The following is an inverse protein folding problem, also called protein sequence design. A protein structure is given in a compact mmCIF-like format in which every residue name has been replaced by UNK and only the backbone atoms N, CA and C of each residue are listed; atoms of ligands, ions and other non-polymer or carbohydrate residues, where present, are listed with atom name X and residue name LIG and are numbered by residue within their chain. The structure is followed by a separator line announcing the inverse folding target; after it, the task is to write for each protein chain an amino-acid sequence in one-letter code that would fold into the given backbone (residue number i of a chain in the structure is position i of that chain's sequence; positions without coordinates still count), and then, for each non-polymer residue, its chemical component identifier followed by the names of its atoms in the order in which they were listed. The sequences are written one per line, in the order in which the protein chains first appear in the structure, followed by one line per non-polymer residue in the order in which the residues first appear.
data_IF_890863416435
#
_entry.id   IF_890863416435
#
_cell.length_a   1.000
_cell.length_b   1.000
_cell.length_c   1.000
_cell.angle_alpha   90.00
_cell.angle_beta   90.00
_cell.angle_gamma   90.00
#
_symmetry.space_group_name_H-M   'P 1'
#
loop_
_entity.id
_entity.type
_entity.pdbx_description
1 polymer ?
#
# COMPACT_ATOMS: atom_id res chain seq x y z
N UNK A 1 0.40 23.65 -33.69
CA UNK A 1 1.78 22.48 -34.18
C UNK A 1 1.00 21.38 -34.78
N UNK A 2 1.07 21.21 -36.12
CA UNK A 2 0.87 19.78 -36.62
C UNK A 2 2.03 19.15 -36.32
N UNK A 3 1.25 17.86 -35.54
CA UNK A 3 2.48 16.59 -35.78
C UNK A 3 1.85 15.24 -36.50
N UNK A 4 3.09 14.97 -37.15
CA UNK A 4 3.41 14.09 -38.27
C UNK A 4 2.84 12.39 -37.53
N UNK A 5 2.07 11.70 -38.32
CA UNK A 5 2.64 10.48 -38.14
C UNK A 5 3.14 9.84 -37.73
N UNK A 6 4.33 10.19 -38.55
CA UNK A 6 6.07 9.65 -38.31
C UNK A 6 6.56 10.11 -36.78
N UNK A 7 6.18 11.16 -37.04
CA UNK A 7 6.52 11.46 -35.17
C UNK A 7 6.34 11.39 -33.97
N UNK A 8 4.25 10.62 -34.44
CA UNK A 8 3.61 10.16 -33.13
C UNK A 8 4.29 8.43 -33.11
N UNK A 9 4.47 7.85 -34.74
CA UNK A 9 5.40 6.75 -34.53
C UNK A 9 6.55 6.23 -34.06
N UNK A 10 7.71 7.43 -34.31
CA UNK A 10 8.68 7.16 -33.43
C UNK A 10 8.52 7.61 -31.89
N UNK A 11 7.43 8.22 -31.40
CA UNK A 11 7.57 8.52 -30.01
C UNK A 11 6.59 7.01 -29.48
N UNK A 12 6.09 6.70 -30.00
CA UNK A 12 5.44 5.11 -29.23
C UNK A 12 6.48 4.01 -29.84
N UNK A 13 7.79 4.30 -31.01
CA UNK A 13 8.38 3.47 -30.49
C UNK A 13 9.56 3.48 -29.90
N UNK A 14 10.22 4.89 -28.97
CA UNK A 14 10.77 5.08 -28.19
C UNK A 14 10.20 4.82 -26.74
N UNK A 15 8.91 4.95 -26.61
CA UNK A 15 8.25 4.76 -25.83
C UNK A 15 8.10 2.64 -25.38
N UNK A 16 7.64 2.40 -26.52
CA UNK A 16 8.07 0.29 -26.32
C UNK A 16 9.48 0.37 -25.98
N UNK A 17 10.34 1.09 -26.64
CA UNK A 17 11.56 0.30 -26.29
C UNK A 17 12.19 1.12 -24.74
N UNK A 18 11.84 1.94 -24.39
CA UNK A 18 12.00 2.54 -22.65
C UNK A 18 11.02 1.22 -22.18
N UNK A 19 10.08 0.84 -21.86
CA UNK A 19 9.14 -0.29 -22.12
C UNK A 19 10.12 -1.59 -21.35
N UNK A 20 10.17 -1.85 -22.84
CA UNK A 20 11.10 -3.02 -22.93
C UNK A 20 12.15 -3.11 -22.37
N UNK A 21 12.84 -2.23 -21.98
CA UNK A 21 14.35 -2.37 -21.58
C UNK A 21 14.24 -2.14 -19.84
N UNK A 22 12.83 -1.52 -19.44
CA UNK A 22 12.40 -1.40 -17.79
C UNK A 22 13.18 -2.83 -17.09
N UNK A 23 12.76 -4.07 -17.54
CA UNK A 23 12.67 -5.21 -16.81
C UNK A 23 14.49 -5.90 -16.62
N UNK A 24 15.28 -5.59 -17.89
CA UNK A 24 16.81 -5.84 -17.88
C UNK A 24 17.08 -5.24 -17.22
N UNK A 25 17.16 -3.59 -17.25
CA UNK A 25 17.94 -3.18 -16.42
C UNK A 25 17.56 -3.48 -15.02
N UNK A 26 16.57 -3.11 -14.39
CA UNK A 26 16.05 -3.74 -13.25
C UNK A 26 16.74 -5.04 -12.77
N UNK A 27 16.29 -6.31 -13.93
CA UNK A 27 17.49 -7.43 -13.50
C UNK A 27 18.89 -7.41 -13.51
N UNK A 28 19.38 -6.49 -14.15
CA UNK A 28 21.20 -6.21 -13.83
C UNK A 28 21.19 -6.20 -12.78
N UNK A 29 20.22 -4.97 -12.28
CA UNK A 29 20.86 -4.99 -10.88
C UNK A 29 20.72 -5.63 -9.41
N UNK A 30 20.46 -7.21 -9.93
CA UNK A 30 20.41 -8.04 -8.85
C UNK A 30 20.23 -7.73 -7.76
N UNK A 31 19.07 -6.98 -7.30
CA UNK A 31 18.55 -6.94 -6.24
C UNK A 31 17.86 -8.18 -5.43
N UNK A 32 18.51 -8.54 -3.91
CA UNK A 32 18.15 -9.32 -3.12
C UNK A 32 17.58 -8.58 -1.61
N UNK A 33 16.75 -9.13 -1.47
CA UNK A 33 16.31 -8.34 -0.29
C UNK A 33 16.11 -9.18 1.18
N UNK A 34 16.76 -9.37 2.41
CA UNK A 34 16.46 -10.42 3.14
C UNK A 34 14.81 -10.58 3.82
N UNK A 35 14.41 -11.10 3.74
CA UNK A 35 12.95 -11.65 4.87
C UNK A 35 13.32 -11.14 6.14
N UNK A 36 14.56 -11.68 6.85
CA UNK A 36 14.81 -11.08 8.20
C UNK A 36 14.93 -9.64 8.23
N UNK A 37 15.58 -8.84 7.16
CA UNK A 37 15.31 -7.42 7.42
C UNK A 37 13.83 -6.98 7.32
N UNK A 38 12.97 -7.46 6.43
CA UNK A 38 11.60 -7.42 5.86
C UNK A 38 10.74 -8.13 6.57
N UNK A 39 11.26 -8.71 8.08
CA UNK A 39 10.21 -9.43 8.75
C UNK A 39 9.24 -8.36 9.14
N UNK A 40 8.14 -8.62 9.41
CA UNK A 40 6.79 -8.36 10.09
C UNK A 40 5.99 -9.33 10.82
N UNK A 41 5.33 -7.95 11.97
CA UNK A 41 5.01 -8.58 13.24
C UNK A 41 3.59 -8.28 13.15
N UNK A 42 2.38 -8.63 13.44
CA UNK A 42 0.84 -8.26 13.33
C UNK A 42 0.66 -8.10 14.58
N UNK A 43 0.18 -7.40 14.94
CA UNK A 43 -0.73 -6.54 15.87
C UNK A 43 -2.66 -6.17 15.99
N UNK A 44 -2.97 -5.81 17.12
CA UNK A 44 -4.28 -5.52 17.00
C UNK A 44 -4.14 -4.55 18.22
N UNK A 45 -4.71 -3.48 17.69
CA UNK A 45 -4.83 -1.75 18.13
C UNK A 45 -6.11 -1.45 18.67
N UNK A 46 -6.49 -0.11 19.84
CA UNK A 46 -7.22 0.19 19.62
C UNK A 46 -6.84 1.49 19.50
N UNK A 47 -7.27 2.62 18.84
CA UNK A 47 -6.72 4.15 18.80
C UNK A 47 -8.13 4.99 19.45
N UNK A 48 -7.89 5.91 20.46
CA UNK A 48 -8.78 6.58 20.99
C UNK A 48 -7.90 8.12 20.55
N UNK A 49 -8.46 8.71 19.84
CA UNK A 49 -8.10 10.38 19.50
C UNK A 49 -8.32 11.37 21.03
N UNK A 50 -7.22 12.13 20.98
CA UNK A 50 -7.52 12.59 22.10
C UNK A 50 -7.14 14.22 21.59
N UNK A 51 -7.53 14.62 20.30
CA UNK A 51 -7.06 15.91 19.58
C UNK A 51 -7.99 15.87 18.93
N UNK A 52 -8.96 17.64 18.47
CA UNK A 52 -9.92 18.06 17.83
C UNK A 52 -10.50 19.21 18.41
N UNK A 53 -10.77 20.31 17.68
CA UNK A 53 -11.37 21.45 17.55
C UNK A 53 -12.57 21.59 18.70
N UNK A 54 -12.94 20.45 18.69
CA UNK A 54 -14.75 20.81 19.36
C UNK A 54 -14.38 20.12 20.85
N UNK A 55 -13.07 19.33 21.12
CA UNK A 55 -12.53 18.82 22.62
C UNK A 55 -12.61 19.69 23.63
N UNK A 56 -13.14 19.42 24.54
CA UNK A 56 -12.31 19.74 25.65
C UNK A 56 -12.09 18.97 26.11
N UNK A 57 -10.89 19.48 27.40
CA UNK A 57 -10.24 19.00 28.52
C UNK A 57 -10.88 18.13 29.40
N UNK A 58 -12.38 18.62 29.40
CA UNK A 58 -12.99 16.97 30.16
C UNK A 58 -13.06 16.21 29.41
N UNK A 59 -13.85 16.40 28.17
CA UNK A 59 -13.82 15.21 27.11
C UNK A 59 -12.62 14.19 26.39
N UNK A 60 -11.19 15.17 26.89
CA UNK A 60 -9.94 14.07 26.84
C UNK A 60 -9.96 13.25 28.02
N UNK A 61 -10.31 14.18 29.26
CA UNK A 61 -9.85 13.19 30.57
C UNK A 61 -10.64 11.39 30.59
N UNK A 62 -12.30 12.02 29.64
CA UNK A 62 -13.40 10.90 29.97
C UNK A 62 -12.68 9.96 28.74
N UNK A 63 -12.20 10.39 27.92
CA UNK A 63 -11.18 9.70 26.78
C UNK A 63 -10.17 8.44 27.38
N UNK A 64 -9.49 9.04 28.01
CA UNK A 64 -8.40 8.55 28.87
C UNK A 64 -8.70 7.61 29.63
N UNK A 65 -9.70 7.84 30.40
CA UNK A 65 -10.92 6.84 31.46
C UNK A 65 -11.20 5.52 30.70
N UNK A 66 -11.87 5.36 29.38
CA UNK A 66 -12.47 5.20 28.65
C UNK A 66 -11.37 3.81 28.41
N UNK A 67 -10.46 4.12 27.32
CA UNK A 67 -9.09 3.86 27.06
C UNK A 67 -8.40 2.84 27.99
N UNK A 68 -8.25 3.41 29.59
CA UNK A 68 -7.92 2.67 30.53
C UNK A 68 -8.98 1.52 30.89
N UNK A 69 -10.43 1.49 30.82
CA UNK A 69 -11.03 0.38 30.92
C UNK A 69 -10.97 0.07 29.96
N UNK A 70 -10.66 -0.22 28.76
CA UNK A 70 -10.70 -0.86 27.96
C UNK A 70 -9.43 -1.79 27.72
N UNK A 71 -8.30 -1.35 28.06
CA UNK A 71 -6.81 -1.52 28.81
C UNK A 71 -6.83 -3.16 29.84
N UNK A 72 -7.82 -2.30 30.71
CA UNK A 72 -7.90 -3.49 32.08
C UNK A 72 -8.86 -4.24 31.31
N UNK A 73 -9.74 -4.60 30.83
CA UNK A 73 -10.52 -5.51 30.00
C UNK A 73 -9.60 -6.58 29.39
N UNK A 74 -9.18 -5.45 28.68
CA UNK A 74 -8.34 -6.47 27.54
C UNK A 74 -6.53 -7.39 28.21
N UNK A 75 -6.45 -6.53 29.21
CA UNK A 75 -5.09 -7.15 30.50
C UNK A 75 -6.28 -8.74 31.47
N UNK A 76 -7.16 -8.32 31.48
CA UNK A 76 -8.25 -9.46 32.03
C UNK A 76 -8.21 -10.39 31.10
N UNK A 77 -7.96 -10.60 29.97
CA UNK A 77 -8.44 -11.81 29.18
C UNK A 77 -8.09 -11.25 27.50
N UNK A 78 -6.54 -11.52 27.40
CA UNK A 78 -5.44 -11.38 26.48
C UNK A 78 -6.13 -12.04 25.03
N UNK A 79 -7.25 -12.85 25.17
CA UNK A 79 -7.62 -13.67 24.19
C UNK A 79 -8.75 -13.22 23.65
N UNK A 80 -9.45 -12.30 24.55
CA UNK A 80 -10.83 -11.78 23.74
C UNK A 80 -10.65 -10.79 22.55
N UNK A 81 -11.97 -10.98 22.03
CA UNK A 81 -12.18 -9.74 21.02
C UNK A 81 -12.31 -8.30 21.55
N UNK A 82 -10.64 -7.80 21.12
CA UNK A 82 -10.36 -6.58 21.57
C UNK A 82 -11.83 -5.31 20.97
N UNK A 83 -12.43 -5.66 19.88
CA UNK A 83 -13.15 -5.11 18.93
C UNK A 83 -14.75 -5.44 19.93
N UNK A 84 -14.83 -6.18 20.09
CA UNK A 84 -15.97 -6.28 20.79
C UNK A 84 -15.87 -5.40 22.75
N UNK A 85 -14.95 -5.63 22.88
CA UNK A 85 -14.42 -5.31 23.95
C UNK A 85 -14.38 -3.17 24.01
N UNK A 86 -13.74 -3.21 22.80
CA UNK A 86 -13.82 -1.76 22.69
C UNK A 86 -15.28 -0.81 22.36
N UNK A 87 -16.19 -1.67 21.75
CA UNK A 87 -17.23 -1.65 21.55
C UNK A 87 -18.57 -1.63 22.96
N UNK A 88 -18.55 -2.13 23.95
CA UNK A 88 -18.51 -2.16 24.78
C UNK A 88 -18.40 -1.36 25.81
N UNK A 89 -17.37 -0.39 25.63
CA UNK A 89 -17.06 0.60 26.33
C UNK A 89 -17.92 2.24 25.98
N UNK A 90 -17.49 2.16 24.47
CA UNK A 90 -18.17 3.04 24.08
C UNK A 90 -18.58 2.89 22.46
N UNK A 91 -19.48 2.66 21.69
CA UNK A 91 -20.34 2.22 19.95
C UNK A 91 -19.20 2.61 19.50
N UNK A 92 -18.44 3.72 19.31
CA UNK A 92 -17.67 4.52 18.11
C UNK A 92 -16.58 4.36 18.42
N UNK A 93 -16.00 3.34 19.46
CA UNK A 93 -14.47 2.77 19.37
C UNK A 93 -14.56 1.44 18.78
N UNK A 94 -13.21 1.03 18.01
CA UNK A 94 -13.24 -0.14 17.33
C UNK A 94 -11.51 -0.19 17.64
N UNK A 95 -11.57 -1.83 17.44
CA UNK A 95 -10.04 -2.11 17.24
C UNK A 95 -9.78 -2.40 15.23
N UNK A 96 -8.37 -2.39 15.76
CA UNK A 96 -7.78 -2.77 13.78
C UNK A 96 -6.44 -3.32 14.06
N UNK A 97 -6.74 -3.93 13.16
CA UNK A 97 -5.39 -5.06 13.16
C UNK A 97 -4.19 -4.39 11.91
N UNK A 98 -2.44 -4.16 12.29
CA UNK A 98 -2.08 -3.98 11.72
C UNK A 98 -0.83 -4.49 11.71
N UNK A 99 0.65 -4.25 10.94
CA UNK A 99 1.36 -5.10 11.30
C UNK A 99 2.96 -3.69 10.62
N UNK A 100 3.88 -4.21 11.25
CA UNK A 100 4.72 -3.49 11.39
C UNK A 100 6.35 -4.22 11.10
N UNK A 101 7.28 -3.12 10.99
CA UNK A 101 8.62 -4.17 10.73
C UNK A 101 9.08 -4.48 11.99
N UNK A 102 8.61 -5.79 12.29
CA UNK A 102 9.83 -6.16 13.57
C UNK A 102 10.99 -5.65 14.36
N UNK A 103 12.34 -5.45 13.04
CA UNK A 103 13.21 -4.50 13.71
C UNK A 103 13.16 -3.45 13.46
N UNK A 104 14.29 -3.04 13.86
CA UNK A 104 14.53 -1.21 13.48
C UNK A 104 15.53 -0.93 12.46
N UNK A 105 15.35 -0.46 11.47
CA UNK A 105 16.65 -0.02 10.18
C UNK A 105 16.65 1.02 9.98
N UNK A 106 17.80 1.31 9.40
CA UNK A 106 18.19 2.54 9.25
C UNK A 106 17.77 2.74 7.97
N UNK A 107 17.48 2.04 7.43
CA UNK A 107 17.45 2.05 5.74
C UNK A 107 15.51 2.36 5.93
N UNK A 108 15.11 3.25 5.24
CA UNK A 108 13.91 3.77 5.16
C UNK A 108 12.75 2.44 4.42
N UNK A 109 13.53 2.21 3.35
CA UNK A 109 12.50 1.13 2.78
C UNK A 109 12.15 0.20 3.52
N UNK A 110 12.28 -0.57 4.57
CA UNK A 110 12.19 -1.16 5.82
C UNK A 110 11.13 -0.12 7.13
N UNK A 111 11.31 0.82 7.25
CA UNK A 111 10.74 1.54 8.37
C UNK A 111 9.53 1.24 8.04
N UNK A 112 8.55 1.78 9.16
CA UNK A 112 7.34 1.43 9.66
C UNK A 112 6.97 2.56 9.94
N UNK A 113 6.31 3.68 8.95
CA UNK A 113 5.95 4.91 8.61
C UNK A 113 4.45 5.14 9.53
N UNK A 114 3.67 3.95 9.46
CA UNK A 114 2.33 4.33 9.74
C UNK A 114 1.71 4.35 10.88
N UNK A 115 2.56 3.93 11.57
CA UNK A 115 2.69 4.42 13.20
C UNK A 115 3.56 5.60 13.98
N UNK A 116 3.17 5.71 14.65
CA UNK A 116 3.58 6.49 15.94
C UNK A 116 5.04 5.81 16.63
N UNK A 117 6.61 6.61 16.30
CA UNK A 117 7.37 5.69 17.56
C UNK A 117 7.46 5.41 18.56
N UNK A 118 6.37 6.01 19.39
CA UNK A 118 6.33 5.45 20.57
C UNK A 118 5.56 4.11 20.36
N UNK A 119 4.66 4.12 20.02
CA UNK A 119 3.73 2.62 19.34
C UNK A 119 4.77 2.02 18.91
N UNK A 120 5.37 1.91 17.55
CA UNK A 120 6.36 1.17 17.63
C UNK A 120 7.59 0.83 18.05
N UNK A 121 7.84 1.45 19.39
CA UNK A 121 8.64 1.39 20.55
C UNK A 121 8.17 0.29 21.42
N UNK A 122 7.14 0.56 22.09
CA UNK A 122 6.39 -0.72 23.09
C UNK A 122 5.89 -1.85 22.35
N UNK A 123 5.67 -1.62 20.87
CA UNK A 123 5.19 -3.28 19.95
C UNK A 123 6.84 -4.24 20.14
N UNK A 124 8.00 -3.48 19.97
CA UNK A 124 8.86 -3.86 19.57
C UNK A 124 9.27 -5.11 20.88
N UNK A 125 8.70 -4.29 22.04
CA UNK A 125 8.83 -4.86 23.66
C UNK A 125 8.18 -6.55 23.67
N UNK A 126 7.10 -6.44 23.12
CA UNK A 126 6.33 -7.54 23.21
C UNK A 126 6.12 -8.78 22.98
N UNK A 127 6.28 -10.06 23.19
CA UNK A 127 6.14 -11.11 22.96
C UNK A 127 4.78 -11.71 22.33
N UNK A 128 4.21 -12.13 21.74
CA UNK A 128 3.25 -13.19 21.16
C UNK A 128 2.11 -13.15 22.08
N UNK A 129 0.81 -12.66 21.80
CA UNK A 129 -0.09 -12.57 22.62
C UNK A 129 -0.10 -11.71 23.90
N UNK A 130 1.20 -11.25 23.93
CA UNK A 130 0.89 -10.44 24.94
C UNK A 130 -0.02 -8.41 24.66
N UNK A 131 -0.18 -8.01 25.62
CA UNK A 131 -0.64 -6.64 25.39
C UNK A 131 0.45 -5.81 26.85
N UNK A 132 0.36 -4.64 25.84
CA UNK A 132 1.41 -3.26 26.63
C UNK A 132 0.44 -2.69 27.98
N UNK A 133 1.42 -3.13 28.61
CA UNK A 133 1.12 -2.81 30.30
C UNK A 133 0.19 -1.69 30.35
N UNK A 134 0.81 -0.42 29.69
CA UNK A 134 0.21 0.72 29.64
C UNK A 134 -0.66 1.41 28.39
N UNK A 135 -1.03 2.54 28.51
CA UNK A 135 -1.30 3.34 27.15
C UNK A 135 -0.38 4.01 26.79
N UNK A 136 -0.15 3.87 25.58
CA UNK A 136 0.98 4.75 24.30
C UNK A 136 -0.13 5.90 24.44
N UNK A 137 0.56 7.41 24.89
CA UNK A 137 -0.23 8.22 24.49
C UNK A 137 0.64 9.15 23.81
N UNK A 138 0.09 9.53 22.75
CA UNK A 138 0.99 10.59 21.37
C UNK A 138 0.21 11.78 22.18
N UNK A 139 0.48 12.82 21.17
CA UNK A 139 0.12 14.12 20.93
C UNK A 139 -1.47 14.47 20.64
N UNK A 140 -1.95 13.27 19.98
CA UNK A 140 -3.04 13.08 19.49
C UNK A 140 -4.26 12.34 19.38
N UNK A 141 -3.49 11.06 20.13
CA UNK A 141 -3.93 9.63 20.75
C UNK A 141 -3.47 8.98 21.68
N UNK A 142 -4.55 8.27 22.54
CA UNK A 142 -3.98 6.75 22.98
C UNK A 142 -4.52 5.54 22.05
N UNK A 143 -3.47 4.92 22.81
CA UNK A 143 -3.35 3.54 22.11
C UNK A 143 -3.58 2.38 22.82
N UNK A 144 -4.14 1.34 22.29
CA UNK A 144 -3.94 -0.08 23.92
C UNK A 144 -3.69 -1.14 22.48
N UNK A 145 -2.76 -1.50 22.86
CA UNK A 145 -1.68 -2.40 21.56
C UNK A 145 -1.65 -4.41 22.62
N UNK A 146 -2.04 -5.04 21.26
CA UNK A 146 -1.50 -6.29 21.79
C UNK A 146 -0.82 -6.51 20.41
N UNK A 147 0.30 -7.61 20.77
CA UNK A 147 1.26 -8.45 19.69
C UNK A 147 0.31 -9.61 19.38
N UNK A 148 0.03 -9.71 17.94
CA UNK A 148 -0.74 -11.02 17.83
C UNK A 148 0.09 -11.77 17.64
N UNK A 149 1.17 -11.78 16.52
CA UNK A 149 2.24 -12.41 15.78
C UNK A 149 3.65 -12.00 16.23
N UNK A 150 4.50 -12.23 16.41
CA UNK A 150 6.12 -12.14 16.03
C UNK A 150 6.33 -12.17 14.71
N UNK A 151 6.00 -13.02 13.93
CA UNK A 151 5.81 -12.89 12.50
C UNK A 151 4.73 -13.66 11.49
N UNK A 152 4.81 -12.12 11.05
CA UNK A 152 3.35 -12.49 9.81
C UNK A 152 3.95 -13.02 8.58
N UNK A 153 4.07 -13.66 7.96
CA UNK A 153 4.60 -15.25 6.52
C UNK A 153 4.15 -14.15 5.72
N UNK A 154 2.71 -13.67 5.42
CA UNK A 154 1.82 -12.92 4.38
C UNK A 154 2.68 -11.19 4.21
N UNK A 155 2.46 -10.66 5.71
CA UNK A 155 2.95 -9.82 5.32
C UNK A 155 4.83 -9.64 5.29
N UNK A 156 5.16 -10.46 5.82
CA UNK A 156 6.68 -10.36 5.23
C UNK A 156 6.77 -10.39 4.32
N UNK A 157 5.72 -11.21 3.69
CA UNK A 157 6.75 -12.08 2.10
C UNK A 157 6.03 -10.40 0.71
N UNK A 158 4.57 -9.71 1.63
CA UNK A 158 4.62 -8.52 0.80
C UNK A 158 5.64 -7.46 0.94
N UNK A 159 5.92 -7.12 2.39
CA UNK A 159 7.09 -6.27 2.73
C UNK A 159 8.32 -6.53 1.62
N UNK A 160 8.64 -7.96 1.34
CA UNK A 160 10.01 -8.30 0.96
C UNK A 160 9.72 -7.73 -0.78
N UNK A 161 8.30 -8.13 -1.41
CA UNK A 161 8.35 -8.10 -2.90
C UNK A 161 8.12 -6.43 -3.07
N UNK A 162 7.10 -5.47 -2.41
CA UNK A 162 7.49 -4.03 -2.18
C UNK A 162 8.92 -3.80 -1.66
N UNK A 163 9.65 -3.87 -0.93
CA UNK A 163 10.66 -3.29 -0.50
C UNK A 163 11.75 -3.77 -2.67
N UNK A 164 11.61 -5.08 -2.52
CA UNK A 164 12.87 -5.28 -4.24
C UNK A 164 12.12 -4.33 -5.27
N UNK A 165 10.70 -4.23 -5.33
CA UNK A 165 10.64 -3.40 -6.43
C UNK A 165 10.79 -1.93 -6.18
N UNK A 166 10.91 -1.22 -5.14
CA UNK A 166 11.17 0.22 -4.71
C UNK A 166 13.02 0.01 -4.79
N UNK A 167 13.27 -0.84 -4.89
CA UNK A 167 15.18 -0.69 -4.73
C UNK A 167 15.53 -0.94 -6.44
N UNK A 168 14.86 -1.74 -7.23
CA UNK A 168 14.46 -1.85 -8.31
C UNK A 168 14.32 -0.89 -9.23
N UNK A 169 13.21 -0.40 -8.79
CA UNK A 169 13.13 1.12 -9.34
C UNK A 169 14.12 2.72 -9.40
N UNK A 170 14.43 1.89 -8.06
CA UNK A 170 16.01 3.12 -7.61
C UNK A 170 16.90 3.02 -8.55
N UNK A 171 17.07 1.60 -8.92
CA UNK A 171 18.66 1.09 -9.16
C UNK A 171 18.26 1.66 -11.13
N UNK A 172 16.98 1.46 -11.76
CA UNK A 172 16.52 1.88 -13.05
C UNK A 172 16.78 3.52 -13.18
N UNK A 173 16.62 3.94 -12.38
CA UNK A 173 16.39 5.87 -12.51
C UNK A 173 17.83 6.21 -12.19
N UNK A 174 18.68 5.42 -11.04
CA UNK A 174 20.34 5.74 -11.05
C UNK A 174 20.69 5.64 -12.18
N UNK A 175 20.33 4.45 -12.92
CA UNK A 175 21.50 3.81 -14.15
C UNK A 175 20.51 4.74 -15.24
N UNK A 176 19.63 4.83 -15.46
CA UNK A 176 18.94 5.56 -16.75
C UNK A 176 19.00 7.10 -16.83
N UNK A 177 19.09 8.09 -15.60
CA UNK A 177 20.06 9.33 -15.43
C UNK A 177 21.40 9.00 -15.63
N UNK A 178 22.58 8.33 -14.96
CA UNK A 178 23.74 8.00 -15.40
C UNK A 178 23.70 8.20 -16.68
N UNK A 179 23.37 7.38 -17.63
CA UNK A 179 23.09 7.11 -18.74
C UNK A 179 23.11 8.51 -19.52
N UNK A 180 21.95 9.01 -19.06
CA UNK A 180 21.66 10.85 -19.64
C UNK A 180 22.55 11.67 -19.25
N UNK A 181 23.28 11.96 -18.21
CA UNK A 181 24.49 12.73 -17.85
C UNK A 181 25.89 12.24 -19.06
N UNK A 182 25.84 10.68 -18.99
CA UNK A 182 27.22 10.53 -20.00
C UNK A 182 27.08 10.72 -21.59
N UNK A 183 25.57 10.85 -22.07
CA UNK A 183 25.06 11.08 -23.50
C UNK A 183 25.33 12.32 -24.25
N UNK A 184 25.95 13.31 -22.67
CA UNK A 184 26.06 14.57 -23.43
C UNK A 184 24.83 15.13 -24.63
N UNK A 185 23.90 15.10 -23.88
CA UNK A 185 22.55 15.66 -24.35
C UNK A 185 22.71 17.47 -25.19
N UNK A 186 23.22 17.72 -26.53
CA UNK A 186 23.03 18.97 -26.96
C UNK A 186 21.71 19.80 -27.38
N UNK A 187 21.22 20.67 -26.56
CA UNK A 187 20.02 21.31 -26.69
C UNK A 187 20.23 22.75 -28.03
N UNK A 188 19.31 22.68 -29.16
CA UNK A 188 19.04 23.71 -30.35
C UNK A 188 18.65 25.06 -29.61
N UNK A 189 19.08 25.89 -28.79
CA UNK A 189 18.78 26.93 -28.25
C UNK A 189 17.80 27.31 -29.26
N UNK A 190 18.55 27.63 -30.54
CA UNK A 190 18.00 28.37 -31.68
C UNK A 190 15.74 28.07 -31.84
N UNK A 191 16.29 26.57 -31.94
CA UNK A 191 14.34 25.71 -32.17
C UNK A 191 13.65 26.17 -30.61
N UNK A 192 14.54 26.16 -29.49
CA UNK A 192 13.71 26.18 -28.07
C UNK A 192 13.02 27.45 -28.22
N UNK A 193 13.60 28.91 -28.72
CA UNK A 193 13.12 30.07 -28.58
C UNK A 193 12.19 30.36 -29.78
N UNK A 194 12.12 29.36 -30.49
CA UNK A 194 11.01 29.16 -31.34
C UNK A 194 9.90 28.55 -30.87
N UNK A 195 9.93 28.22 -29.89
CA UNK A 195 8.76 27.44 -29.15
C UNK A 195 8.28 28.34 -28.02
N UNK A 196 6.80 29.15 -28.69
CA UNK A 196 6.12 30.06 -28.11
C UNK A 196 4.90 29.15 -27.86
N UNK A 197 4.79 28.98 -26.62
CA UNK A 197 3.39 28.83 -25.48
C UNK A 197 2.41 29.91 -25.41
N UNK A 198 1.97 29.80 -26.38
CA UNK A 198 0.48 30.84 -26.08
C UNK A 198 -0.38 30.52 -25.37
N UNK A 199 -1.15 31.14 -24.49
CA UNK A 199 -2.41 30.62 -23.52
C UNK A 199 -3.65 30.22 -23.88
N UNK A 200 -3.48 30.51 -25.46
CA UNK A 200 -4.78 30.16 -26.35
C UNK A 200 -4.73 29.00 -27.23
N UNK A 201 -4.68 27.63 -26.19
CA UNK A 201 -4.75 26.32 -27.08
C UNK A 201 -5.96 25.47 -26.59
N UNK A 202 -6.65 26.20 -28.05
CA UNK A 202 -8.10 25.81 -28.33
C UNK A 202 -7.58 24.15 -29.14
N UNK A 203 -8.00 22.80 -28.54
CA UNK A 203 -8.08 21.87 -29.16
C UNK A 203 -9.37 21.61 -30.41
N UNK A 204 -9.04 21.79 -31.69
CA UNK A 204 -10.25 21.62 -32.02
C UNK A 204 -10.35 20.02 -32.73
N UNK A 205 -11.36 18.91 -32.33
CA UNK A 205 -10.69 17.70 -32.96
C UNK A 205 -11.99 17.95 -33.98
N UNK A 206 -10.76 17.84 -35.11
CA UNK A 206 -11.27 17.42 -36.27
C UNK A 206 -12.26 16.40 -36.53
N UNK A 207 -13.41 16.33 -36.61
CA UNK A 207 -14.21 15.24 -36.11
C UNK A 207 -14.09 14.50 -37.91
N UNK A 208 -13.36 13.25 -37.88
CA UNK A 208 -13.33 12.43 -39.40
C UNK A 208 -15.04 12.29 -39.15
N UNK A 209 -15.62 12.34 -40.25
CA UNK A 209 -16.45 12.59 -40.82
C UNK A 209 -16.81 11.29 -41.58
N UNK A 210 -17.05 10.01 -41.23
CA UNK A 210 -17.48 9.02 -42.14
C UNK A 210 -18.47 9.19 -42.98
N UNK A 211 -18.04 8.90 -44.19
CA UNK A 211 -19.60 9.57 -44.74
C UNK A 211 -19.98 8.43 -45.04
N UNK A 212 -21.39 8.58 -44.37
CA UNK A 212 -23.03 8.13 -44.68
C UNK A 212 -24.15 9.48 -45.04
N UNK A 213 -24.30 9.53 -46.52
CA UNK A 213 -25.00 9.94 -47.32
C UNK A 213 -26.48 10.03 -46.53
N UNK A 214 -27.18 11.14 -46.20
CA UNK A 214 -28.08 11.66 -46.03
C UNK A 214 -28.55 13.04 -45.34
N UNK A 215 -28.86 14.31 -46.15
CA UNK A 215 -29.89 15.02 -46.30
C UNK A 215 -30.18 16.23 -45.24
N UNK A 216 -30.15 17.44 -46.10
CA UNK A 216 -30.03 18.81 -45.30
C UNK A 216 -30.86 19.12 -44.03
N UNK A 217 -30.06 19.25 -43.05
CA UNK A 217 -31.07 21.31 -42.90
C UNK A 217 -29.82 22.24 -42.22
N UNK A 218 -29.78 23.34 -42.78
CA UNK A 218 -29.08 24.73 -42.14
C UNK A 218 -29.72 25.09 -40.97
N UNK A 219 -28.97 25.10 -39.71
CA UNK A 219 -29.56 25.69 -38.72
C UNK A 219 -28.06 26.57 -38.15
N UNK A 220 -28.48 28.14 -38.39
CA UNK A 220 -27.55 29.15 -37.90
C UNK A 220 -27.27 28.98 -36.45
N UNK A 221 -26.27 28.83 -36.13
CA UNK A 221 -25.82 29.30 -34.46
C UNK A 221 -24.90 30.67 -34.19
N UNK A 222 -26.04 31.02 -33.44
CA UNK A 222 -25.46 32.46 -32.76
C UNK A 222 -24.06 32.27 -31.95
N UNK A 223 -23.31 33.20 -32.08
CA UNK A 223 -22.08 33.41 -31.18
C UNK A 223 -23.12 34.07 -29.97
N UNK A 224 -22.38 32.96 -28.81
CA UNK A 224 -22.87 33.34 -27.26
C UNK A 224 -21.11 33.58 -26.65
N UNK A 225 -20.80 34.73 -26.50
CA UNK A 225 -20.17 35.29 -25.49
C UNK A 225 -20.03 35.11 -24.15
N UNK A 226 -19.64 34.33 -24.07
CA UNK A 226 -19.05 34.23 -22.04
C UNK A 226 -18.19 35.08 -21.71
N UNK A 227 -18.27 35.27 -20.69
CA UNK A 227 -17.17 36.75 -20.06
C UNK A 227 -17.20 35.67 -18.81
N UNK A 228 -16.34 35.63 -18.41
CA UNK A 228 -15.99 34.77 -16.67
C UNK A 228 -16.02 35.72 -15.94
N UNK A 229 -17.01 35.07 -15.01
CA UNK A 229 -17.59 36.18 -14.06
C UNK A 229 -16.59 35.07 -12.65
N UNK A 230 -15.85 36.50 -11.67
CA UNK A 230 -15.12 35.36 -10.90
C UNK A 230 -16.14 35.24 -9.11
N UNK A 231 -16.43 34.36 -8.75
CA UNK A 231 -17.00 34.35 -7.90
C UNK A 231 -16.84 32.98 -7.03
N UNK A 232 -15.94 32.98 -5.77
CA UNK A 232 -16.31 32.43 -4.44
C UNK A 232 -15.99 30.85 -4.58
N UNK A 233 -15.05 30.28 -3.90
CA UNK A 233 -15.53 29.18 -3.49
C UNK A 233 -16.39 28.43 -2.79
N UNK A 234 -17.27 27.82 -2.98
CA UNK A 234 -18.25 26.98 -2.11
C UNK A 234 -17.86 25.41 -2.01
N UNK A 235 -17.54 25.04 -0.82
CA UNK A 235 -17.15 23.50 -0.77
C UNK A 235 -18.24 22.85 -0.69
N UNK A 236 -18.49 21.94 -1.82
CA UNK A 236 -19.35 20.96 -1.83
C UNK A 236 -18.64 19.08 -1.26
N UNK A 237 -18.89 19.09 -0.02
CA UNK A 237 -19.27 17.27 0.71
C UNK A 237 -19.53 16.09 -0.62
N UNK A 238 -18.76 15.79 -1.22
CA UNK A 238 -18.97 14.76 -2.29
C UNK A 238 -18.95 12.93 -1.15
N UNK A 239 -20.41 13.21 -0.73
CA UNK A 239 -21.22 11.84 -0.57
C UNK A 239 -20.99 10.56 -1.46
N UNK A 240 -19.89 9.87 -0.80
CA UNK A 240 -19.87 8.53 -1.98
C UNK A 240 -21.70 7.46 -1.70
N UNK A 241 -21.77 7.23 -3.00
CA UNK A 241 -23.30 6.91 -3.11
C UNK A 241 -22.75 5.28 -3.41
N UNK A 242 -23.45 4.81 -2.36
CA UNK A 242 -23.07 3.31 -2.23
C UNK A 242 -23.48 2.42 -3.48
N UNK A 243 -23.21 1.76 -3.78
CA UNK A 243 -23.64 0.95 -5.44
C UNK A 243 -23.10 -0.19 -4.97
N UNK A 244 -24.63 -1.08 -4.89
CA UNK A 244 -24.93 -2.17 -4.64
C UNK A 244 -23.89 -3.57 -5.24
N UNK A 245 -23.85 -4.19 -4.72
CA UNK A 245 -22.82 -5.53 -4.86
C UNK A 245 -23.36 -6.47 -4.97
N UNK A 246 -24.22 -7.33 -6.82
CA UNK A 246 -25.19 -7.99 -6.32
C UNK A 246 -24.63 -9.77 -6.00
N UNK A 247 -24.71 -10.04 -5.16
CA UNK A 247 -24.19 -11.40 -5.30
C UNK A 247 -24.44 -12.25 -5.71
N UNK A 248 -23.80 -12.76 -6.85
CA UNK A 248 -23.68 -13.68 -7.86
C UNK A 248 -23.10 -15.19 -7.10
N UNK A 249 -24.08 -15.97 -6.47
CA UNK A 249 -24.01 -17.09 -5.60
C UNK A 249 -23.51 -18.57 -6.70
N UNK A 250 -22.12 -18.46 -6.30
CA UNK A 250 -21.65 -19.68 -6.90
C UNK A 250 -21.80 -20.84 -6.28
N UNK A 251 -22.08 -21.95 -6.43
CA UNK A 251 -22.63 -23.44 -5.76
C UNK A 251 -21.26 -23.57 -6.19
N UNK A 252 -20.78 -24.54 -5.20
CA UNK A 252 -19.76 -25.59 -5.24
C UNK A 252 -20.22 -26.96 -6.54
N UNK A 253 -19.95 -27.63 -7.43
CA UNK A 253 -20.09 -28.82 -7.65
C UNK A 253 -18.82 -29.61 -7.43
N UNK A 254 -19.88 -30.52 -6.26
CA UNK A 254 -18.92 -31.81 -5.38
C UNK A 254 -18.88 -32.07 -6.65
N UNK A 255 -17.39 -32.81 -6.59
CA UNK A 255 -16.60 -33.92 -7.50
C UNK A 255 -16.04 -34.55 -6.65
N UNK A 256 -16.32 -35.79 -6.59
CA UNK A 256 -15.73 -36.99 -5.89
C UNK A 256 -14.19 -37.15 -6.24
N UNK A 257 -13.40 -36.94 -4.97
CA UNK A 257 -12.08 -37.55 -4.92
C UNK A 257 -12.18 -39.03 -4.31
N UNK A 258 -11.86 -39.83 -5.62
CA UNK A 258 -11.70 -41.64 -4.99
C UNK A 258 -9.99 -41.29 -3.67
N UNK A 259 -10.48 -42.22 -2.74
CA UNK A 259 -9.54 -42.46 -1.74
C UNK A 259 -8.66 -44.06 -1.83
N UNK A 260 -7.20 -43.01 -2.57
CA UNK A 260 -6.40 -44.42 -2.89
C UNK A 260 -5.50 -45.01 -1.21
N UNK A 261 -6.12 -45.42 -0.59
CA UNK A 261 -5.48 -46.01 0.15
C UNK A 261 -3.99 -46.25 0.11
N UNK A 262 -2.77 -45.71 0.53
CA UNK A 262 -1.61 -46.23 0.82
C UNK A 262 -1.06 -46.93 1.71
N UNK A 263 -0.78 -48.39 2.33
CA UNK A 263 -0.60 -48.87 3.28
C UNK A 263 0.94 -48.41 3.70
N UNK A 264 1.48 -48.34 4.92
CA UNK A 264 2.82 -48.10 4.99
C UNK A 264 3.27 -49.50 5.21
N UNK A 265 4.65 -49.48 4.46
CA UNK A 265 5.43 -50.83 4.66
C UNK A 265 6.26 -50.49 5.72
N UNK A 266 6.13 -51.22 6.82
CA UNK A 266 7.48 -51.77 7.81
C UNK A 266 8.69 -52.61 7.82
N UNK A 267 9.64 -51.55 7.81
CA UNK A 267 10.95 -52.20 7.24
C UNK A 267 11.56 -51.93 8.49
N UNK A 268 12.26 -53.57 9.07
CA UNK A 268 13.20 -53.28 9.94
C UNK A 268 14.30 -53.09 10.58
N UNK A 269 14.43 -52.07 11.47
CA UNK A 269 15.79 -51.37 11.84
C UNK A 269 16.43 -52.74 12.31
N UNK A 270 17.90 -52.81 11.70
CA UNK A 270 18.90 -53.42 12.09
C UNK A 270 19.21 -52.92 13.26
N UNK A 271 19.62 -53.52 14.75
CA UNK A 271 20.73 -52.60 15.81
C UNK A 271 22.05 -53.26 15.60
N UNK A 272 22.74 -52.77 14.99
CA UNK A 272 24.53 -52.52 15.42
C UNK A 272 24.77 -52.17 16.25
N UNK A 273 25.30 -52.66 17.20
CA UNK A 273 25.58 -52.83 18.62
C UNK A 273 27.48 -52.19 18.54
N UNK A 274 27.67 -51.07 18.72
CA UNK A 274 29.41 -50.91 18.37
C UNK A 274 30.14 -50.68 20.20
N UNK A 275 30.44 -51.84 20.66
CA UNK A 275 31.15 -51.48 21.86
C UNK A 275 31.88 -51.04 21.86
N UNK A 276 32.50 -49.68 23.29
CA UNK A 276 33.79 -48.99 23.43
C UNK A 276 35.13 -49.99 23.79
N UNK A 277 36.20 -50.27 23.16
CA UNK A 277 37.57 -50.35 23.16
C UNK A 277 37.68 -49.70 23.67
N UNK A 278 38.31 -50.25 25.41
CA UNK A 278 39.49 -49.77 26.17
C UNK A 278 41.01 -49.65 25.43
N UNK A 279 42.05 -49.02 25.75
CA UNK A 279 43.46 -49.48 25.90
C UNK A 279 43.76 -47.96 25.74
N UNK A 280 44.04 -48.16 27.18
CA UNK A 280 45.81 -48.35 27.87
C UNK A 280 47.04 -46.62 28.10
#
# INVERSE_FOLDING_TARGET
LSVTEDQVKTLLELETYQKKMQDPIKKEGNIEVSEDDAQQSAFTYVNISLSGDDLTDDDIAKRKEQAQEILDKVKEDPTADMKEIAKGVDDSYTALNGTFTTKESDDEDFQSTAYPDEVLTALRTLKEGEVYDSLVETDTAAYILRLDSEKDEDATASKVKSVTTTKENKYYSETTEKWLDDAKVTEDEKVLKTLTFSDNHTFTIKATTSDAAGDSTEETAEEAEVTPTEEAADETEVTPTEEAAEETEVTPTEEAAEETEVTPTEEAAEETEVTPTEEA
#
